data_IF_140031381086
#
_entry.id   IF_140031381086
#
_cell.length_a   1.000
_cell.length_b   1.000
_cell.length_c   1.000
_cell.angle_alpha   90.00
_cell.angle_beta   90.00
_cell.angle_gamma   90.00
#
_symmetry.space_group_name_H-M   'P 1'
#
loop_
_entity.id
_entity.type
_entity.pdbx_description
1 polymer ?
#
# COMPACT_ATOMS: atom_id res chain seq x y z
N UNK A 1 -15.75 0.20 -0.45
CA UNK A 1 -15.54 0.75 0.46
C UNK A 1 -14.43 1.90 1.10
N UNK A 2 -13.95 2.54 1.94
CA UNK A 2 -13.12 3.82 1.84
C UNK A 2 -11.93 3.12 2.81
N UNK A 3 -10.83 3.05 2.02
CA UNK A 3 -9.28 3.15 2.84
C UNK A 3 -9.49 3.91 4.14
N UNK A 4 -9.69 5.25 3.89
CA UNK A 4 -9.24 6.68 5.00
C UNK A 4 -10.20 6.95 5.88
N UNK A 5 -11.46 6.09 5.58
CA UNK A 5 -12.58 6.47 5.97
C UNK A 5 -12.88 7.54 6.31
N UNK A 6 -12.52 8.55 5.23
CA UNK A 6 -13.25 10.13 4.70
C UNK A 6 -11.77 10.73 5.24
N UNK A 7 -11.12 10.29 6.07
CA UNK A 7 -9.55 10.97 6.35
C UNK A 7 -8.96 11.60 5.09
N UNK A 8 -9.10 11.21 4.10
CA UNK A 8 -8.79 11.71 2.71
C UNK A 8 -9.86 11.56 1.54
N UNK A 9 -9.40 12.59 1.34
CA UNK A 9 -10.74 12.98 0.22
C UNK A 9 -10.23 13.78 -1.43
N UNK A 10 -10.49 13.53 -2.18
CA UNK A 10 -9.41 14.06 -4.12
C UNK A 10 -11.04 14.86 -4.24
N UNK A 11 -10.09 16.16 -4.95
CA UNK A 11 -10.94 16.71 -5.84
C UNK A 11 -10.21 16.95 -6.76
N UNK A 12 -10.93 16.12 -7.86
CA UNK A 12 -10.07 15.87 -9.33
C UNK A 12 -10.46 17.43 -9.83
N UNK A 13 -9.62 17.70 -10.57
CA UNK A 13 -9.60 19.33 -11.58
C UNK A 13 -8.75 18.31 -12.89
N UNK A 14 -9.48 18.17 -13.89
CA UNK A 14 -8.88 17.82 -15.20
C UNK A 14 -9.27 18.87 -16.10
N UNK A 15 -8.22 18.91 -17.27
CA UNK A 15 -7.76 20.04 -18.73
C UNK A 15 -9.03 19.26 -19.24
N UNK A 16 -10.21 19.74 -20.07
CA UNK A 16 -10.61 19.55 -21.20
C UNK A 16 -10.19 18.68 -22.27
N UNK A 17 -9.04 18.77 -22.43
CA UNK A 17 -8.48 18.59 -23.83
C UNK A 17 -7.01 17.88 -23.33
N UNK A 18 -6.66 16.71 -24.08
CA UNK A 18 -5.07 16.44 -24.10
C UNK A 18 -4.41 17.88 -24.50
N UNK A 19 -3.23 18.04 -24.08
CA UNK A 19 -2.28 19.06 -24.54
C UNK A 19 -0.93 18.39 -25.07
N UNK A 20 -0.94 18.91 -26.64
CA UNK A 20 0.41 18.54 -26.92
C UNK A 20 1.43 18.87 -26.80
N UNK A 21 2.25 17.79 -26.12
CA UNK A 21 3.65 18.17 -26.19
C UNK A 21 4.80 18.15 -27.13
N UNK A 22 5.77 18.92 -27.25
CA UNK A 22 6.60 18.98 -29.09
C UNK A 22 7.17 17.91 -28.80
N UNK A 23 7.51 17.00 -27.89
CA UNK A 23 8.47 15.36 -27.89
C UNK A 23 7.89 14.41 -28.20
N UNK A 24 8.64 13.74 -28.84
CA UNK A 24 8.09 12.04 -29.05
C UNK A 24 8.29 11.18 -27.80
N UNK A 25 7.05 9.95 -27.14
CA UNK A 25 7.03 10.05 -26.10
C UNK A 25 8.48 8.71 -25.43
N UNK A 26 8.59 8.68 -26.72
CA UNK A 26 10.28 7.65 -26.94
C UNK A 26 11.44 8.42 -26.26
N UNK A 27 11.41 9.61 -26.05
CA UNK A 27 12.68 10.49 -26.31
C UNK A 27 13.14 10.35 -24.69
N UNK A 28 12.03 10.13 -23.28
CA UNK A 28 12.61 9.70 -22.15
C UNK A 28 13.13 8.38 -22.04
N UNK A 29 13.01 7.44 -22.98
CA UNK A 29 13.67 5.94 -22.60
C UNK A 29 13.00 5.03 -21.51
N UNK A 30 11.70 5.29 -21.04
CA UNK A 30 11.06 4.81 -20.29
C UNK A 30 10.00 3.68 -21.19
N UNK A 31 10.52 2.85 -22.26
CA UNK A 31 10.13 1.57 -22.82
C UNK A 31 10.13 0.42 -22.50
N UNK A 32 10.96 0.77 -21.45
CA UNK A 32 11.07 -0.68 -20.47
C UNK A 32 11.19 -0.63 -19.37
N UNK A 33 10.45 -1.22 -18.28
CA UNK A 33 10.60 -1.31 -16.45
C UNK A 33 12.18 -1.21 -16.24
N UNK A 34 11.83 -0.14 -15.24
CA UNK A 34 12.80 0.43 -14.71
C UNK A 34 14.12 1.25 -15.11
N UNK A 35 13.96 1.84 -16.64
CA UNK A 35 14.79 2.77 -17.72
C UNK A 35 14.01 4.09 -17.89
N UNK A 36 15.34 4.52 -18.51
CA UNK A 36 15.08 5.72 -18.72
C UNK A 36 14.47 7.34 -17.24
N UNK A 37 13.71 8.03 -17.83
CA UNK A 37 14.11 9.63 -17.10
C UNK A 37 12.60 9.49 -16.98
N UNK A 38 11.94 9.05 -16.09
CA UNK A 38 11.06 9.00 -15.00
C UNK A 38 11.01 9.94 -14.53
N UNK A 39 12.15 10.62 -13.85
CA UNK A 39 12.43 11.76 -12.95
C UNK A 39 12.07 13.05 -13.85
N UNK A 40 12.58 13.18 -15.10
CA UNK A 40 12.35 14.07 -15.90
C UNK A 40 11.50 14.19 -16.45
N UNK A 41 10.55 13.53 -16.66
CA UNK A 41 9.31 13.03 -17.87
C UNK A 41 8.04 14.13 -17.35
N UNK A 42 7.96 14.02 -16.25
CA UNK A 42 6.70 14.98 -15.35
C UNK A 42 7.37 16.50 -15.75
N UNK A 43 8.39 16.79 -15.49
CA UNK A 43 9.04 18.32 -14.90
C UNK A 43 9.30 18.89 -16.44
N UNK A 44 9.62 17.71 -17.97
CA UNK A 44 9.51 18.43 -19.00
C UNK A 44 8.21 19.39 -19.18
N UNK A 45 7.22 18.07 -19.24
CA UNK A 45 5.93 18.01 -19.54
C UNK A 45 5.28 19.49 -19.15
N UNK A 46 5.58 19.82 -17.52
CA UNK A 46 5.32 20.85 -16.69
C UNK A 46 6.09 21.65 -17.53
N UNK A 47 6.74 22.01 -17.92
CA UNK A 47 8.07 23.37 -17.72
C UNK A 47 7.56 23.76 -19.48
N UNK A 48 7.20 22.52 -20.25
CA UNK A 48 6.27 22.99 -21.80
C UNK A 48 5.04 23.58 -21.30
N UNK A 49 4.02 22.95 -20.72
CA UNK A 49 2.86 23.93 -21.19
C UNK A 49 2.53 24.38 -19.57
N UNK A 50 3.67 25.16 -18.67
CA UNK A 50 3.47 25.64 -17.71
C UNK A 50 2.97 27.61 -18.25
N UNK A 51 2.51 27.75 -19.33
CA UNK A 51 1.77 29.23 -19.93
C UNK A 51 0.63 28.63 -20.07
N UNK A 52 -0.04 27.40 -19.93
CA UNK A 52 -1.23 26.97 -20.93
C UNK A 52 -2.07 26.48 -19.50
N UNK A 53 -1.54 26.27 -18.17
CA UNK A 53 -2.04 25.54 -17.16
C UNK A 53 -1.78 26.21 -15.42
N UNK A 54 -2.98 26.75 -15.30
CA UNK A 54 -2.80 27.02 -13.96
C UNK A 54 -3.05 26.43 -12.66
N UNK A 55 -1.67 26.06 -12.37
CA UNK A 55 -1.25 25.30 -10.81
C UNK A 55 -1.85 25.80 -9.37
N UNK A 56 -2.36 26.87 -9.58
CA UNK A 56 -2.53 27.58 -8.53
C UNK A 56 -3.48 26.84 -7.47
N UNK A 57 -4.34 25.94 -7.65
CA UNK A 57 -5.19 24.89 -6.89
C UNK A 57 -4.33 23.77 -6.47
N UNK A 58 -3.55 23.16 -7.26
CA UNK A 58 -3.19 21.90 -7.75
C UNK A 58 -2.13 21.49 -6.66
N UNK A 59 -2.70 20.52 -5.46
CA UNK A 59 -1.42 20.09 -4.48
C UNK A 59 -1.26 18.29 -5.01
N UNK A 60 -1.52 17.53 -5.90
CA UNK A 60 -1.07 16.94 -6.35
C UNK A 60 -0.90 16.74 -7.76
N UNK A 61 -0.41 16.14 -8.85
CA UNK A 61 0.00 15.85 -10.45
C UNK A 61 -0.13 15.16 -10.43
N UNK A 62 -1.43 14.67 -11.45
CA UNK A 62 -1.18 13.67 -12.39
C UNK A 62 -0.78 13.79 -14.01
N UNK A 63 0.11 13.48 -14.66
CA UNK A 63 0.50 13.62 -15.87
C UNK A 63 0.25 12.42 -16.26
N UNK A 64 -1.47 12.21 -16.95
CA UNK A 64 -1.71 11.24 -17.76
C UNK A 64 -1.53 11.29 -19.37
N UNK A 65 -0.49 10.28 -19.78
CA UNK A 65 -0.41 10.15 -21.16
C UNK A 65 -1.98 9.29 -21.82
N UNK A 66 -2.01 9.46 -23.34
CA UNK A 66 -3.49 8.64 -23.94
C UNK A 66 -3.52 7.49 -23.72
N UNK A 67 -4.83 6.68 -23.73
CA UNK A 67 -4.89 5.27 -23.79
C UNK A 67 -3.94 4.93 -24.98
N UNK A 68 -3.86 5.45 -25.91
CA UNK A 68 -3.35 4.87 -26.95
C UNK A 68 -1.40 4.75 -27.12
N UNK A 69 -1.14 5.20 -25.91
CA UNK A 69 0.48 4.89 -25.37
C UNK A 69 0.68 3.64 -25.33
N UNK A 70 1.81 3.20 -26.24
CA UNK A 70 2.20 2.15 -26.50
C UNK A 70 3.69 1.62 -25.22
N UNK A 71 3.61 0.52 -24.69
CA UNK A 71 4.52 -0.18 -23.68
C UNK A 71 5.58 -0.04 -24.39
N UNK A 72 6.14 0.17 -25.33
CA UNK A 72 7.42 0.79 -25.56
C UNK A 72 8.03 2.33 -26.11
N UNK A 73 7.11 2.86 -25.59
CA UNK A 73 7.28 4.43 -25.54
C UNK A 73 7.47 4.76 -24.24
N UNK A 74 6.24 4.29 -23.35
CA UNK A 74 6.12 4.79 -21.95
C UNK A 74 5.73 3.36 -21.30
N UNK A 75 6.64 1.94 -20.63
CA UNK A 75 5.74 1.10 -19.59
C UNK A 75 5.41 1.01 -18.56
N UNK A 76 5.92 1.93 -17.73
CA UNK A 76 5.35 1.91 -16.58
C UNK A 76 5.28 3.66 -16.12
N UNK A 77 4.31 3.42 -14.43
CA UNK A 77 3.88 4.59 -14.07
C UNK A 77 4.22 5.24 -12.51
N UNK A 78 5.94 5.45 -12.96
CA UNK A 78 6.25 6.18 -11.26
C UNK A 78 5.64 7.25 -10.71
N UNK A 79 5.58 7.04 -9.38
CA UNK A 79 5.84 8.14 -9.07
C UNK A 79 6.66 9.34 -8.53
N UNK A 80 6.49 10.27 -8.44
CA UNK A 80 7.43 11.29 -8.81
C UNK A 80 7.06 12.24 -7.11
N UNK A 81 7.63 11.82 -6.00
CA UNK A 81 7.72 12.40 -4.83
C UNK A 81 9.28 13.67 -5.06
N UNK A 82 9.14 14.75 -5.08
CA UNK A 82 9.76 15.97 -5.11
C UNK A 82 10.37 16.38 -3.89
N UNK A 83 11.62 16.12 -3.49
CA UNK A 83 12.55 16.66 -2.13
C UNK A 83 12.35 17.93 -1.79
N UNK A 84 12.02 19.13 -0.74
CA UNK A 84 11.96 20.32 -0.44
C UNK A 84 13.13 21.15 -1.48
N UNK A 85 13.71 20.47 -1.47
CA UNK A 85 14.82 20.95 -2.06
C UNK A 85 15.11 21.12 -3.19
N UNK A 86 14.66 20.21 -4.43
CA UNK A 86 14.27 20.12 -5.64
C UNK A 86 12.66 19.88 -5.91
N UNK A 87 11.75 20.68 -5.50
CA UNK A 87 9.96 20.85 -6.01
C UNK A 87 10.10 21.01 -7.78
N UNK A 88 9.38 20.34 -8.02
CA UNK A 88 8.83 20.79 -9.59
C UNK A 88 8.07 22.35 -9.33
N UNK A 89 9.01 23.04 -10.14
CA UNK A 89 8.89 24.26 -10.11
C UNK A 89 7.60 24.51 -11.35
N UNK A 90 6.34 25.40 -10.49
CA UNK A 90 5.50 25.87 -11.75
C UNK A 90 5.47 27.42 -12.12
N UNK A 91 4.54 27.85 -12.83
CA UNK A 91 4.92 29.71 -12.90
C UNK A 91 4.46 30.01 -11.62
N UNK A 92 2.90 29.67 -11.04
CA UNK A 92 2.54 29.75 -9.91
C UNK A 92 3.01 29.44 -8.77
N UNK A 93 3.71 27.99 -8.23
CA UNK A 93 4.07 27.28 -6.83
C UNK A 93 5.37 26.05 -6.84
N UNK A 94 5.29 25.29 -6.02
CA UNK A 94 6.15 24.53 -6.14
C UNK A 94 5.06 23.29 -5.95
N UNK A 95 5.13 22.11 -6.41
CA UNK A 95 4.31 21.16 -6.37
C UNK A 95 5.59 19.87 -5.78
N UNK A 96 5.10 19.53 -4.69
CA UNK A 96 5.83 18.42 -4.10
C UNK A 96 5.49 16.41 -4.66
N UNK A 97 4.37 16.81 -4.85
CA UNK A 97 3.46 15.00 -5.43
C UNK A 97 3.28 14.78 -6.67
N UNK A 98 3.98 14.34 -7.46
CA UNK A 98 3.40 14.25 -8.81
C UNK A 98 3.57 12.43 -9.22
N UNK A 99 2.41 12.40 -10.15
CA UNK A 99 2.75 10.82 -10.89
C UNK A 99 2.09 10.93 -12.46
N UNK A 100 2.57 10.06 -12.80
CA UNK A 100 1.96 9.60 -14.43
C UNK A 100 1.65 8.42 -14.90
N UNK A 101 0.86 8.64 -15.94
CA UNK A 101 0.35 7.12 -16.57
C UNK A 101 1.33 6.63 -17.71
N UNK A 102 2.20 5.47 -17.34
CA UNK A 102 2.30 4.50 -18.50
C UNK A 102 1.58 3.66 -18.90
N UNK A 103 1.40 2.62 -19.61
CA UNK A 103 1.22 1.92 -20.78
C UNK A 103 0.22 0.99 -20.15
N UNK A 104 1.06 0.81 -18.16
CA UNK A 104 0.65 -0.19 -17.20
C UNK A 104 -0.56 0.35 -17.15
N UNK A 105 -0.88 1.71 -16.59
CA UNK A 105 -1.66 1.90 -15.47
C UNK A 105 -3.36 1.97 -16.57
N UNK A 106 -3.16 1.73 -17.96
CA UNK A 106 -4.49 1.39 -18.79
C UNK A 106 -5.00 -0.10 -18.59
N UNK A 107 -4.06 -0.89 -18.04
CA UNK A 107 -4.13 -1.96 -17.74
C UNK A 107 -5.35 -2.29 -16.83
N UNK A 108 -4.75 -1.50 -15.65
CA UNK A 108 -5.24 -1.79 -14.20
C UNK A 108 -4.92 0.07 -13.77
N UNK A 109 -6.27 0.66 -13.03
CA UNK A 109 -6.11 1.60 -12.27
C UNK A 109 -5.33 2.12 -10.96
N UNK A 110 -5.38 0.48 -10.27
CA UNK A 110 -4.87 0.04 -9.10
C UNK A 110 -3.35 0.39 -9.17
N UNK A 111 -2.54 0.53 -10.46
CA UNK A 111 -1.62 1.40 -10.93
C UNK A 111 -1.51 2.73 -10.39
N UNK A 112 -1.99 3.55 -10.71
CA UNK A 112 -2.11 4.45 -9.79
C UNK A 112 -2.09 4.53 -8.31
N UNK A 113 -3.12 4.16 -8.35
CA UNK A 113 -3.62 3.94 -6.60
C UNK A 113 -2.32 3.77 -5.80
N UNK A 114 -1.69 2.85 -6.31
CA UNK A 114 0.23 2.27 -6.18
C UNK A 114 0.70 3.36 -6.15
N UNK A 115 0.81 3.79 -6.63
CA UNK A 115 2.08 5.31 -7.56
C UNK A 115 1.57 6.59 -6.02
N UNK A 116 0.39 6.36 -6.18
CA UNK A 116 -0.44 7.72 -5.25
C UNK A 116 0.24 7.18 -3.33
N UNK A 117 0.27 5.50 -3.21
CA UNK A 117 0.67 5.29 -2.01
C UNK A 117 2.11 6.31 -1.55
N UNK A 118 2.68 6.08 -2.55
CA UNK A 118 3.90 6.84 -2.39
C UNK A 118 4.11 8.51 -2.57
N UNK A 119 2.98 8.74 -2.71
CA UNK A 119 3.18 10.37 -2.49
C UNK A 119 2.31 10.55 -1.33
N UNK A 120 2.23 9.70 -0.19
CA UNK A 120 2.05 9.66 1.23
C UNK A 120 2.95 9.45 2.04
N UNK A 121 3.72 8.82 1.13
CA UNK A 121 4.56 8.31 1.88
C UNK A 121 4.85 6.69 2.52
N UNK A 122 3.99 5.70 1.32
CA UNK A 122 4.15 4.67 1.71
C UNK A 122 5.18 4.19 0.59
N UNK A 123 5.66 3.12 1.03
CA UNK A 123 7.20 2.48 0.75
C UNK A 123 6.79 1.28 0.09
N UNK A 124 7.39 0.69 -0.98
CA UNK A 124 7.07 -0.87 -2.05
C UNK A 124 7.27 -1.38 -0.45
N UNK A 125 6.31 -2.69 -0.48
CA UNK A 125 6.67 -3.64 0.60
C UNK A 125 7.15 -4.91 -0.22
N UNK A 126 7.24 -5.20 -1.58
CA UNK A 126 7.52 -6.03 -2.35
C UNK A 126 9.25 -6.41 -2.50
N UNK A 127 9.74 -7.32 -2.78
CA UNK A 127 10.97 -7.19 -2.88
C UNK A 127 11.27 -6.87 -4.04
N UNK A 128 12.53 -5.81 -4.74
CA UNK A 128 13.03 -5.37 -5.62
C UNK A 128 13.98 -6.05 -6.23
N UNK A 129 14.40 -7.00 -5.18
CA UNK A 129 15.79 -7.71 -5.89
C UNK A 129 14.86 -9.55 -5.15
N UNK A 130 15.41 -9.87 -5.66
CA UNK A 130 14.97 -11.63 -5.98
C UNK A 130 16.40 -12.51 -5.55
N UNK A 131 16.79 -13.02 -4.43
CA UNK A 131 17.75 -13.92 -4.05
C UNK A 131 17.11 -16.10 -4.35
N UNK A 132 17.73 -16.73 -4.35
CA UNK A 132 17.62 -17.86 -4.75
C UNK A 132 16.42 -18.84 -3.48
N UNK A 133 16.53 -18.12 -2.10
CA UNK A 133 15.39 -18.17 -1.32
C UNK A 133 14.52 -17.70 -1.68
N UNK A 134 13.73 -16.48 -1.91
CA UNK A 134 12.80 -16.05 -2.35
C UNK A 134 12.17 -16.25 -3.53
N UNK A 135 10.92 -16.94 -3.57
CA UNK A 135 10.45 -17.70 -4.61
C UNK A 135 9.51 -16.50 -5.54
N UNK A 136 9.15 -15.55 -5.10
CA UNK A 136 7.86 -14.34 -5.59
C UNK A 136 8.55 -13.19 -4.86
N UNK A 137 8.48 -12.04 -5.81
CA UNK A 137 8.26 -10.34 -5.75
C UNK A 137 7.36 -10.50 -4.83
N UNK A 138 6.49 -10.65 -4.41
CA UNK A 138 5.24 -10.56 -3.17
C UNK A 138 5.20 -11.53 -2.12
N UNK A 139 7.02 -11.86 -2.02
CA UNK A 139 6.68 -13.17 -0.47
C UNK A 139 6.39 -12.69 0.81
N UNK A 140 6.83 -11.27 0.96
CA UNK A 140 6.60 -10.22 2.26
C UNK A 140 5.32 -10.33 2.67
N UNK A 141 4.39 -10.01 1.80
CA UNK A 141 2.96 -9.53 1.70
C UNK A 141 1.64 -10.41 1.20
N UNK A 142 2.18 -10.95 0.41
CA UNK A 142 1.02 -11.07 -0.62
C UNK A 142 0.57 -10.17 -1.34
N UNK A 143 -1.02 -10.50 -1.19
CA UNK A 143 -2.00 -10.05 -1.77
C UNK A 143 -2.82 -9.03 -0.45
N UNK A 144 -2.17 -8.93 0.69
CA UNK A 144 -2.98 -8.45 1.72
C UNK A 144 -2.43 -6.75 1.39
N UNK A 145 -1.95 -5.86 0.89
CA UNK A 145 -1.73 -4.76 0.98
C UNK A 145 -1.32 -4.17 -1.25
N UNK A 146 -1.84 -3.40 -1.46
CA UNK A 146 -1.39 -2.90 -2.50
C UNK A 146 -0.11 -1.74 -2.61
N UNK A 147 0.44 -1.87 -1.53
CA UNK A 147 2.00 -1.26 -1.98
C UNK A 147 2.75 -2.92 -1.94
N UNK A 148 2.23 -3.84 -1.31
CA UNK A 148 3.14 -5.45 -1.60
C UNK A 148 2.69 -6.19 -3.36
N UNK A 149 1.17 -5.60 -3.48
CA UNK A 149 1.07 -6.37 -4.98
C UNK A 149 0.32 -5.20 -5.36
N UNK A 150 0.45 -3.96 -6.46
CA UNK A 150 -0.42 -3.14 -7.11
C UNK A 150 -1.84 -3.50 -7.49
N UNK A 151 -1.96 -4.34 -7.78
CA UNK A 151 -3.47 -4.92 -8.40
C UNK A 151 -4.28 -5.79 -7.25
N UNK A 152 -4.15 -5.27 -5.83
CA UNK A 152 -5.34 -5.78 -5.60
C UNK A 152 -5.09 -4.34 -4.22
N UNK A 153 -6.47 -4.19 -3.50
CA UNK A 153 -7.23 -3.35 -3.00
C UNK A 153 -6.80 -3.49 -1.39
N UNK A 154 -6.31 -3.95 -0.87
CA UNK A 154 -6.08 -4.36 0.40
C UNK A 154 -5.17 -3.35 0.73
N UNK A 155 -4.99 -2.72 2.07
CA UNK A 155 -4.08 -2.62 3.02
C UNK A 155 -3.99 -2.72 4.41
N UNK A 156 -2.83 -2.96 5.18
CA UNK A 156 -2.64 -3.19 6.13
C UNK A 156 -3.17 -2.14 7.47
N UNK A 157 -3.59 -2.51 8.08
CA UNK A 157 -3.84 -1.94 9.49
C UNK A 157 -2.81 -0.88 9.99
N UNK A 158 -1.66 -1.41 10.03
CA UNK A 158 -0.67 -0.50 10.62
C UNK A 158 -0.61 0.90 9.38
N UNK A 159 -0.44 0.38 7.78
CA UNK A 159 -0.35 1.68 7.12
C UNK A 159 -1.53 2.80 7.33
N UNK A 160 -3.15 2.58 7.57
CA UNK A 160 -3.61 2.82 7.71
C UNK A 160 -3.60 3.49 9.33
N UNK A 161 -2.99 3.20 10.19
CA UNK A 161 -2.83 3.56 11.50
C UNK A 161 -1.59 4.78 11.29
N UNK A 162 -0.22 4.64 10.28
CA UNK A 162 0.50 5.57 10.10
C UNK A 162 0.11 6.54 9.09
N UNK A 163 -0.94 6.53 8.82
CA UNK A 163 -2.15 7.61 7.96
C UNK A 163 -2.73 8.59 9.14
N UNK A 164 -3.40 7.75 9.71
CA UNK A 164 -3.89 8.37 10.77
C UNK A 164 -5.47 7.99 10.47
N UNK A 165 -6.02 6.89 9.59
CA UNK A 165 -6.72 6.77 8.83
C UNK A 165 -7.23 6.17 9.75
N UNK A 166 -6.76 5.04 10.90
CA UNK A 166 -7.21 4.29 12.22
C UNK A 166 -7.00 5.20 13.52
N UNK A 167 -7.81 5.60 14.07
CA UNK A 167 -7.60 6.27 15.25
C UNK A 167 -6.97 5.84 16.26
N UNK A 168 -6.40 6.40 17.20
CA UNK A 168 -5.79 6.09 18.31
C UNK A 168 -6.68 4.75 19.30
N UNK A 169 -8.23 4.88 19.32
CA UNK A 169 -8.72 4.26 19.93
C UNK A 169 -9.59 2.85 19.43
N UNK A 170 -9.04 2.66 17.89
CA UNK A 170 -9.12 1.77 17.35
C UNK A 170 -8.01 0.57 16.72
N UNK A 171 -7.19 1.07 17.98
CA UNK A 171 -5.79 0.60 18.21
C UNK A 171 -5.41 -0.05 19.37
N UNK A 172 -5.51 -0.71 19.66
CA UNK A 172 -5.23 -1.80 20.92
C UNK A 172 -3.24 -1.81 20.71
N UNK A 173 -3.04 -1.85 22.35
CA UNK A 173 -1.16 -1.89 22.32
C UNK A 173 -0.83 -2.48 23.13
N UNK A 174 0.16 -3.39 22.65
CA UNK A 174 0.43 -4.27 24.09
C UNK A 174 2.15 -4.56 24.48
N UNK A 175 3.03 -3.95 25.00
CA UNK A 175 4.05 -3.94 25.65
C UNK A 175 4.71 -4.95 26.62
N UNK A 176 4.20 -6.05 27.20
CA UNK A 176 4.17 -6.39 28.64
C UNK A 176 3.77 -7.72 28.07
N UNK A 177 5.20 -8.73 29.11
CA UNK A 177 4.86 -10.24 29.44
C UNK A 177 3.30 -10.86 29.62
N UNK A 178 2.87 -11.29 29.87
CA UNK A 178 2.17 -12.06 30.22
C UNK A 178 0.83 -12.52 29.25
N UNK A 179 -0.56 -12.92 29.50
CA UNK A 179 -1.38 -13.40 28.97
C UNK A 179 -2.63 -12.60 28.73
N UNK A 180 -3.31 -12.27 27.99
CA UNK A 180 -4.52 -11.46 27.73
C UNK A 180 -5.67 -12.15 26.22
N UNK A 181 -6.66 -11.12 26.54
CA UNK A 181 -8.17 -11.43 25.49
C UNK A 181 -8.00 -10.39 24.31
N UNK A 182 -8.10 -10.25 23.77
CA UNK A 182 -8.39 -9.02 22.75
C UNK A 182 -9.75 -9.49 21.60
N UNK A 183 -10.50 -8.33 21.46
CA UNK A 183 -11.42 -8.78 20.52
C UNK A 183 -10.96 -7.64 19.21
N UNK A 184 -10.77 -8.10 18.29
CA UNK A 184 -10.73 -7.27 16.84
C UNK A 184 -12.05 -7.40 15.78
N UNK A 185 -12.20 -6.24 15.85
CA UNK A 185 -13.27 -5.63 14.61
C UNK A 185 -12.75 -5.79 13.17
N UNK A 186 -13.76 -6.68 12.16
CA UNK A 186 -13.05 -6.57 10.79
C UNK A 186 -12.31 -5.23 10.34
N UNK A 187 -11.26 -5.18 9.61
CA UNK A 187 -10.67 -4.15 9.10
C UNK A 187 -11.55 -3.19 8.37
N UNK A 188 -11.73 -1.60 8.64
CA UNK A 188 -12.32 -1.35 7.65
C UNK A 188 -14.11 -1.59 8.30
N UNK A 189 -14.53 -1.38 9.16
CA UNK A 189 -15.75 -1.60 9.95
C UNK A 189 -16.01 -0.14 10.09
N UNK A 190 -17.49 0.01 10.58
CA UNK A 190 -18.28 1.54 10.66
C UNK A 190 -18.22 1.09 12.39
N UNK A 191 -17.98 0.18 13.06
CA UNK A 191 -18.12 -0.18 14.92
C UNK A 191 -16.83 0.58 14.93
N UNK A 192 -17.22 1.95 15.26
CA UNK A 192 -16.30 2.10 16.31
C UNK A 192 -15.18 1.10 17.40
N UNK A 193 -14.59 0.28 16.88
CA UNK A 193 -14.08 -0.65 17.35
C UNK A 193 -12.91 -1.09 17.18
N UNK A 194 -11.87 -1.65 18.02
CA UNK A 194 -10.56 -2.06 18.14
C UNK A 194 -10.29 -2.88 16.32
N UNK A 195 -9.78 -2.10 15.44
CA UNK A 195 -9.43 -3.36 14.48
C UNK A 195 -8.35 -3.54 13.97
N UNK A 196 -6.97 -3.15 14.62
CA UNK A 196 -5.37 -3.42 14.81
C UNK A 196 -5.27 -3.47 16.47
N UNK A 197 -4.39 -5.06 16.47
CA UNK A 197 -3.52 -4.81 17.66
C UNK A 197 -1.98 -4.67 17.22
N UNK A 198 -1.19 -4.24 18.11
CA UNK A 198 -0.01 -4.04 18.12
C UNK A 198 0.69 -4.97 18.96
N UNK A 199 1.62 -5.83 18.79
CA UNK A 199 2.39 -6.28 20.21
C UNK A 199 3.89 -5.52 19.93
N UNK A 200 4.37 -5.21 21.13
CA UNK A 200 6.11 -5.14 20.82
C UNK A 200 6.76 -6.69 20.88
N UNK A 201 7.33 -6.96 19.94
CA UNK A 201 7.96 -8.37 19.97
C UNK A 201 9.25 -8.50 20.57
N UNK A 202 9.85 -9.63 20.63
CA UNK A 202 11.17 -9.94 21.72
C UNK A 202 12.65 -9.24 20.83
N UNK A 203 12.16 -9.28 19.32
CA UNK A 203 13.80 -8.72 18.66
C UNK A 203 13.55 -7.61 18.35
N UNK A 204 12.04 -6.36 19.48
CA UNK A 204 12.01 -4.89 18.87
C UNK A 204 11.47 -4.72 18.00
N UNK A 205 11.17 -5.49 17.42
CA UNK A 205 10.15 -5.04 15.79
C UNK A 205 8.46 -5.12 16.78
N UNK A 206 7.89 -5.03 15.89
CA UNK A 206 6.39 -4.87 16.61
C UNK A 206 5.73 -6.44 15.71
N UNK A 207 4.82 -6.70 16.01
CA UNK A 207 3.69 -8.31 15.60
C UNK A 207 2.39 -6.88 15.06
N UNK A 208 1.72 -7.14 14.41
CA UNK A 208 0.56 -6.40 14.00
C UNK A 208 -0.35 -8.01 13.72
N UNK A 209 -1.88 -7.98 14.56
CA UNK A 209 -3.03 -8.35 14.26
C UNK A 209 -4.10 -7.41 13.93
N UNK A 210 -4.66 -8.25 12.67
CA UNK A 210 -5.78 -7.68 12.47
C UNK A 210 -6.72 -8.57 11.70
N UNK A 211 -8.07 -8.60 11.54
CA UNK A 211 -9.49 -9.34 10.83
C UNK A 211 -9.61 -8.82 9.99
N UNK A 212 -9.51 -9.95 8.79
CA UNK A 212 -9.58 -9.76 7.01
C UNK A 212 -10.79 -10.05 7.07
N UNK A 213 -11.49 -9.99 6.48
CA UNK A 213 -13.01 -10.73 5.85
C UNK A 213 -13.08 -10.30 4.26
N UNK A 214 -14.14 -10.87 3.48
CA UNK A 214 -14.57 -10.84 2.15
C UNK A 214 -15.15 -8.77 1.94
N UNK A 215 -14.63 -8.20 1.68
CA UNK A 215 -15.52 -6.74 0.97
C UNK A 215 -14.73 -5.79 -0.11
N UNK A 216 -14.98 -5.04 -0.38
CA UNK A 216 -14.37 -4.32 -1.20
C UNK A 216 -13.11 -3.83 -1.36
N UNK A 217 -13.02 -3.50 -0.30
CA UNK A 217 -10.97 -3.75 -0.11
C UNK A 217 -10.25 -4.61 0.00
N UNK A 218 -11.25 -6.18 0.10
CA UNK A 218 -10.71 -7.22 0.06
C UNK A 218 -11.34 -8.56 -0.51
N UNK A 219 -11.02 -7.81 -1.91
CA UNK A 219 -12.04 -8.75 -3.32
C UNK A 219 -11.73 -10.18 -3.17
N UNK A 220 -10.41 -10.43 -2.73
CA UNK A 220 -9.89 -11.84 -2.69
C UNK A 220 -9.78 -12.44 -1.54
N UNK A 221 -10.75 -12.18 -0.48
CA UNK A 221 -10.49 -12.37 0.48
C UNK A 221 -12.37 -13.12 0.14
N UNK A 222 -12.82 -14.55 0.81
CA UNK A 222 -13.25 -15.59 1.11
C UNK A 222 -13.87 -16.26 2.27
N UNK A 223 -14.35 -16.72 2.63
CA UNK A 223 -15.16 -17.62 3.50
C UNK A 223 -14.05 -18.84 3.64
N UNK A 224 -12.85 -18.99 2.63
CA UNK A 224 -11.96 -20.02 2.60
C UNK A 224 -10.16 -19.43 2.97
N UNK A 225 -10.24 -17.70 3.24
CA UNK A 225 -8.83 -17.51 3.51
C UNK A 225 -9.23 -16.26 4.67
N UNK A 226 -10.67 -15.84 4.98
CA UNK A 226 -10.38 -15.28 6.39
C UNK A 226 -10.35 -15.28 7.03
N UNK A 227 -9.68 -14.70 8.41
CA UNK A 227 -9.12 -14.65 9.31
C UNK A 227 -8.39 -13.44 10.45
N UNK A 228 -7.42 -13.91 11.65
CA UNK A 228 -7.01 -13.26 11.82
C UNK A 228 -5.51 -12.91 11.04
N UNK A 229 -4.87 -12.29 10.42
CA UNK A 229 -4.04 -12.30 9.58
C UNK A 229 -2.87 -11.45 10.70
N UNK A 230 -1.65 -12.09 10.81
CA UNK A 230 -0.62 -11.70 11.73
C UNK A 230 0.52 -11.55 10.58
N UNK A 231 1.13 -10.24 11.17
CA UNK A 231 2.58 -9.86 10.71
C UNK A 231 3.54 -8.97 11.65
N UNK A 232 5.10 -9.23 11.04
CA UNK A 232 5.86 -8.28 11.62
C UNK A 232 5.83 -7.20 11.18
N UNK A 233 6.58 -6.00 11.59
CA UNK A 233 6.70 -5.08 11.18
C UNK A 233 7.77 -4.53 12.14
N UNK A 234 8.48 -3.92 11.16
CA UNK A 234 9.87 -3.53 11.10
C UNK A 234 10.14 -2.17 10.77
N UNK A 235 9.70 -0.70 11.51
CA UNK A 235 9.52 0.52 11.36
C UNK A 235 10.99 0.96 10.44
N UNK A 236 11.98 0.54 10.77
CA UNK A 236 13.37 0.54 10.28
C UNK A 236 13.72 0.00 8.70
N UNK A 237 12.92 -0.70 8.06
CA UNK A 237 12.80 -1.36 7.11
C UNK A 237 12.81 -0.25 5.35
N UNK A 238 13.48 -0.82 4.65
CA UNK A 238 13.74 0.61 3.63
C UNK A 238 12.58 -0.12 2.68
N UNK A 239 12.37 0.42 1.77
CA UNK A 239 11.77 -0.01 0.29
C UNK A 239 12.26 -0.93 -0.24
N UNK A 240 11.72 -1.76 -0.89
CA UNK A 240 11.73 -3.44 -1.52
C UNK A 240 12.26 -4.70 -0.66
N UNK A 241 12.77 -4.19 0.93
CA UNK A 241 13.32 -5.14 2.07
C UNK A 241 12.47 -5.79 2.91
N UNK A 242 10.96 -5.30 2.74
CA UNK A 242 9.67 -6.30 3.32
C UNK A 242 9.75 -5.79 4.69
N UNK A 243 9.62 -4.49 5.09
CA UNK A 243 9.53 -3.73 6.15
C UNK A 243 8.26 -4.41 7.36
N UNK A 244 7.14 -5.35 6.19
CA UNK A 244 5.83 -5.76 6.53
C UNK A 244 6.30 -7.08 6.16
N UNK A 245 5.85 -8.07 7.40
CA UNK A 245 6.14 -9.52 6.70
C UNK A 245 4.89 -10.48 7.56
N UNK A 246 3.94 -10.60 6.24
CA UNK A 246 3.13 -11.92 6.94
C UNK A 246 3.62 -12.77 7.16
N UNK A 247 3.14 -13.45 8.43
CA UNK A 247 2.91 -14.76 9.47
C UNK A 247 1.69 -15.26 9.48
N UNK A 248 2.45 -16.73 8.90
CA UNK A 248 1.12 -18.03 9.15
C UNK A 248 1.83 -19.47 9.32
N UNK A 249 0.95 -20.82 9.87
CA UNK A 249 1.43 -22.01 9.98
C UNK A 249 1.76 -22.30 8.91
N UNK A 250 1.39 -22.35 7.75
CA UNK A 250 2.27 -22.95 6.08
C UNK A 250 1.90 -21.57 4.93
N UNK A 251 2.69 -21.15 4.65
CA UNK A 251 2.87 -20.07 4.13
C UNK A 251 3.24 -20.73 2.09
N UNK A 252 4.10 -21.88 3.09
CA UNK A 252 4.63 -22.65 1.33
C UNK A 252 3.46 -23.15 0.50
N UNK A 253 3.66 -22.59 -0.82
CA UNK A 253 2.93 -22.67 -1.94
C UNK A 253 1.92 -22.00 -2.24
N UNK A 254 2.02 -20.65 -1.83
CA UNK A 254 0.56 -19.93 -2.00
C UNK A 254 1.58 -18.60 -2.52
N UNK A 255 1.90 -17.88 -3.97
CA UNK A 255 1.92 -16.66 -4.50
C UNK A 255 1.80 -15.59 -3.78
N UNK A 256 0.84 -15.57 -3.33
CA UNK A 256 0.17 -14.55 -2.27
C UNK A 256 -0.11 -14.36 -1.37
N UNK A 257 0.12 -15.62 -0.27
CA UNK A 257 -0.42 -15.70 1.18
C UNK A 257 -1.63 -15.67 1.45
N UNK A 258 -2.31 -16.69 0.64
CA UNK A 258 -3.66 -16.41 1.16
C UNK A 258 -3.83 -17.25 2.28
N UNK A 259 -3.41 -18.27 2.73
CA UNK A 259 -3.90 -19.11 3.66
C UNK A 259 -3.44 -18.59 5.20
N UNK A 260 -2.38 -17.30 4.96
CA UNK A 260 -1.84 -17.06 5.84
C UNK A 260 -3.15 -16.93 7.66
N UNK A 261 -3.88 -15.91 7.45
CA UNK A 261 -4.74 -15.52 8.32
C UNK A 261 -5.22 -16.82 9.29
N UNK A 262 -5.23 -16.79 10.56
CA UNK A 262 -5.49 -17.85 11.23
C UNK A 262 -7.31 -18.53 11.68
N UNK A 263 -7.28 -19.06 11.98
CA UNK A 263 -9.02 -19.53 12.37
C UNK A 263 -9.03 -20.13 13.66
N UNK A 264 -10.35 -20.13 13.89
CA UNK A 264 -10.63 -20.67 15.49
C UNK A 264 -9.91 -21.42 15.64
N UNK A 265 -9.27 -21.88 17.15
CA UNK A 265 -8.39 -23.06 17.42
C UNK A 265 -6.80 -23.25 17.03
N UNK A 266 -6.99 -22.31 15.80
CA UNK A 266 -5.45 -22.06 15.59
C UNK A 266 -4.42 -21.49 16.12
N UNK A 267 -3.06 -21.53 16.33
CA UNK A 267 -2.21 -20.97 17.18
C UNK A 267 -0.76 -20.17 16.81
N UNK A 268 -0.46 -19.23 16.36
CA UNK A 268 1.09 -19.20 15.93
C UNK A 268 2.22 -18.15 16.97
N UNK A 269 2.92 -19.03 16.94
CA UNK A 269 3.89 -18.22 17.63
C UNK A 269 4.60 -17.08 16.67
N UNK A 270 4.69 -15.87 16.84
CA UNK A 270 5.81 -15.14 16.31
C UNK A 270 6.37 -13.58 17.13
N UNK A 271 7.95 -13.76 17.23
CA UNK A 271 8.85 -12.81 17.92
C UNK A 271 8.23 -12.95 19.40
N UNK A 272 8.46 -13.70 20.06
CA UNK A 272 8.18 -14.14 21.42
C UNK A 272 6.72 -14.26 21.91
N UNK A 273 5.54 -13.59 20.85
CA UNK A 273 4.05 -14.01 20.99
C UNK A 273 3.33 -15.52 21.05
N UNK A 274 3.06 -15.78 21.63
CA UNK A 274 1.85 -17.23 21.02
C UNK A 274 0.41 -16.28 20.78
N UNK A 275 -0.30 -16.40 19.69
CA UNK A 275 -1.47 -15.77 19.43
C UNK A 275 -2.27 -17.14 18.88
N UNK A 276 -3.62 -17.46 19.96
CA UNK A 276 -4.83 -18.11 19.41
C UNK A 276 -5.54 -17.79 19.19
N UNK A 277 -6.44 -17.68 17.99
CA UNK A 277 -7.75 -17.29 17.93
C UNK A 277 -9.13 -18.32 18.56
N UNK A 278 -9.65 -17.68 18.98
CA UNK A 278 -10.43 -18.12 20.09
C UNK A 278 -11.81 -18.17 19.89
N UNK A 279 -12.21 -17.27 19.15
CA UNK A 279 -13.51 -17.23 18.90
C UNK A 279 -13.60 -16.32 17.37
N UNK A 280 -14.64 -16.57 16.50
CA UNK A 280 -14.91 -15.70 15.39
C UNK A 280 -16.63 -15.50 15.03
N UNK A 281 -17.16 -14.42 14.91
CA UNK A 281 -18.39 -13.88 14.50
C UNK A 281 -18.42 -12.27 13.23
N UNK A 282 -19.18 -12.12 13.70
CA UNK A 282 -19.68 -10.76 12.59
C UNK A 282 -19.22 -9.83 13.04
N UNK A 283 -18.95 -9.86 14.45
CA UNK A 283 -18.63 -8.55 14.90
C UNK A 283 -16.42 -8.36 15.08
N UNK A 284 -16.50 -9.79 14.88
CA UNK A 284 -14.80 -9.67 15.14
C UNK A 284 -14.37 -10.75 14.89
N UNK A 285 -12.73 -11.10 15.57
CA UNK A 285 -12.27 -12.27 15.91
C UNK A 285 -11.70 -12.06 17.30
N UNK A 286 -11.99 -12.96 18.24
CA UNK A 286 -11.39 -12.82 19.67
C UNK A 286 -9.56 -13.44 20.20
N UNK A 287 -9.22 -13.22 19.91
CA UNK A 287 -7.79 -13.74 20.41
C UNK A 287 -7.21 -13.76 21.43
N UNK A 288 -6.82 -14.57 22.18
CA UNK A 288 -5.51 -15.16 23.11
C UNK A 288 -4.16 -15.23 23.00
N UNK A 289 -3.70 -14.09 23.71
CA UNK A 289 -2.46 -13.53 23.18
C UNK A 289 -1.12 -13.73 24.44
N UNK A 290 -0.24 -14.82 24.83
CA UNK A 290 0.37 -14.72 25.61
C UNK A 290 1.93 -14.47 25.43
N UNK A 291 3.02 -13.91 26.28
CA UNK A 291 4.36 -13.91 26.00
C UNK A 291 4.92 -14.50 27.11
#
# INVERSE_FOLDING_TARGET
GNLSNGALSFEFSTLPNYLRVGRAAESWGMGTYGGGRGDTYVADIVRELDQQVNFSGVDVLVVMAPPSLRSNQIAYSPAMPYPQSAPLMTGEKAIFSATMTGADSWRDPMTIVHEFGHLIGLTDLYAMSLSDEVRTTHHYTGKWDFMGYAWTKGMFGWQRFLQGWLEDAEVLCANNAGEFTATLSPLGSTAKSSELLLLRGASGKLVGLEVRRPGAMDEFVSESNQGVLVYTIDPSGTTGGGPLRVQGLTLDRNTYLATAPLRVGQALTVDGWTITVTASGAAGDAVRVSR
#
